data_IF_472160882621
#
_entry.id   IF_472160882621
#
_cell.length_a   1.000
_cell.length_b   1.000
_cell.length_c   1.000
_cell.angle_alpha   90.00
_cell.angle_beta   90.00
_cell.angle_gamma   90.00
#
_symmetry.space_group_name_H-M   'P 1'
#
loop_
_entity.id
_entity.type
_entity.pdbx_description
1 polymer ?
#
# COMPACT_ATOMS: atom_id res chain seq x y z
N UNK A 1 9.11 14.61 8.95
CA UNK A 1 7.74 14.50 7.84
C UNK A 1 6.85 13.38 8.58
N UNK A 2 7.04 12.69 8.84
CA UNK A 2 6.24 11.47 8.91
C UNK A 2 5.39 11.56 10.73
N UNK A 3 6.43 11.82 11.46
CA UNK A 3 5.73 12.28 12.94
C UNK A 3 4.65 13.17 12.90
N UNK A 4 4.86 14.67 11.69
CA UNK A 4 4.51 15.63 11.86
C UNK A 4 3.30 15.18 11.18
N UNK A 5 3.16 14.40 9.90
CA UNK A 5 1.71 13.46 9.07
C UNK A 5 0.96 13.43 9.95
N UNK A 6 1.38 12.76 11.01
CA UNK A 6 0.69 11.43 11.82
C UNK A 6 -0.29 12.11 13.32
N UNK A 7 0.79 13.62 13.46
CA UNK A 7 0.26 14.23 14.31
C UNK A 7 -0.49 15.54 13.84
N UNK A 8 -0.40 15.56 13.10
CA UNK A 8 -1.09 16.90 12.28
C UNK A 8 -2.39 16.55 11.88
N UNK A 9 -2.47 15.43 11.57
CA UNK A 9 -3.85 14.85 10.80
C UNK A 9 -4.41 14.15 11.84
N UNK A 10 -4.06 13.76 12.80
CA UNK A 10 -5.10 13.18 14.06
C UNK A 10 -5.75 14.12 14.69
N UNK A 11 -4.72 15.83 15.15
CA UNK A 11 -4.83 16.94 15.74
C UNK A 11 -5.84 17.66 14.81
N UNK A 12 -5.61 18.06 13.82
CA UNK A 12 -6.74 18.59 12.74
C UNK A 12 -7.99 18.02 12.20
N UNK A 13 -7.77 17.12 12.44
CA UNK A 13 -9.07 16.25 11.73
C UNK A 13 -10.40 16.33 12.51
N UNK A 14 -11.52 16.20 12.54
CA UNK A 14 -12.38 16.18 13.29
C UNK A 14 -12.73 14.91 14.12
N UNK A 15 -12.66 14.95 15.55
CA UNK A 15 -12.52 13.70 16.15
C UNK A 15 -13.44 12.66 15.87
N UNK A 16 -13.36 11.02 15.84
CA UNK A 16 -14.36 10.14 15.21
C UNK A 16 -14.20 10.50 14.14
N UNK A 17 -13.49 11.13 13.18
CA UNK A 17 -13.19 11.01 11.78
C UNK A 17 -11.93 11.16 11.55
N UNK A 18 -10.88 10.85 12.56
CA UNK A 18 -9.49 11.40 12.78
C UNK A 18 -8.94 9.78 12.31
N UNK A 19 -9.07 8.89 11.99
CA UNK A 19 -8.42 7.40 11.88
C UNK A 19 -7.28 7.55 11.15
N UNK A 20 -6.16 7.48 11.80
CA UNK A 20 -4.77 7.52 11.42
C UNK A 20 -4.19 6.21 11.37
N UNK A 21 -3.59 5.38 10.71
CA UNK A 21 -2.93 3.96 10.77
C UNK A 21 -1.65 3.64 10.03
N UNK A 22 -1.12 3.27 10.18
CA UNK A 22 0.60 2.92 9.55
C UNK A 22 0.25 1.65 8.78
N UNK A 23 0.75 1.44 7.93
CA UNK A 23 0.84 -0.11 7.23
C UNK A 23 2.35 -0.32 6.94
N UNK A 24 3.54 -0.61 7.40
CA UNK A 24 4.59 -0.43 7.42
C UNK A 24 5.24 -2.03 7.26
N UNK A 25 6.10 -2.49 6.53
CA UNK A 25 6.99 -3.74 6.29
C UNK A 25 6.80 -4.47 7.37
N UNK A 26 6.87 -5.72 8.46
CA UNK A 26 7.32 -5.93 9.48
C UNK A 26 9.21 -5.89 9.54
N UNK A 27 9.97 -5.75 8.77
CA UNK A 27 11.14 -5.39 8.43
C UNK A 27 11.45 -3.73 9.08
N UNK A 28 10.88 -3.14 8.63
CA UNK A 28 10.78 -1.79 9.41
C UNK A 28 10.13 -1.46 10.87
N UNK A 29 9.56 -2.64 11.44
CA UNK A 29 8.84 -2.66 12.69
C UNK A 29 9.58 -2.87 13.64
N UNK A 30 11.00 -3.34 13.69
CA UNK A 30 12.26 -4.08 14.66
C UNK A 30 12.77 -2.48 15.29
N UNK A 31 13.16 -2.98 16.79
CA UNK A 31 13.43 -2.09 17.46
C UNK A 31 14.52 -1.41 17.26
N UNK A 32 15.32 -1.58 16.31
CA UNK A 32 16.69 -1.19 15.84
C UNK A 32 16.32 0.12 14.57
N UNK A 33 15.27 -0.11 14.37
CA UNK A 33 14.66 1.06 12.82
C UNK A 33 14.35 2.33 13.24
N UNK A 34 14.42 3.16 12.54
CA UNK A 34 13.98 4.24 12.96
C UNK A 34 12.08 4.53 12.57
N UNK A 35 12.10 3.99 11.88
CA UNK A 35 10.31 4.05 11.55
C UNK A 35 9.65 3.21 12.62
N UNK A 36 10.47 2.03 13.55
CA UNK A 36 9.80 1.92 14.44
C UNK A 36 9.87 3.33 15.81
N UNK A 37 10.73 3.80 15.73
CA UNK A 37 11.17 4.96 17.11
C UNK A 37 10.01 5.71 16.68
N UNK A 38 9.73 5.94 15.32
CA UNK A 38 8.61 7.51 15.03
C UNK A 38 7.13 6.88 15.62
N UNK A 39 6.97 5.33 15.14
CA UNK A 39 5.42 4.86 15.56
C UNK A 39 5.67 4.39 16.84
N UNK A 40 6.61 4.37 18.01
CA UNK A 40 6.66 3.79 19.37
C UNK A 40 6.22 5.54 19.96
N UNK A 41 6.97 6.50 19.35
CA UNK A 41 7.32 7.83 20.45
C UNK A 41 5.31 8.34 19.85
N UNK A 42 5.11 7.86 18.89
CA UNK A 42 3.43 8.68 18.10
C UNK A 42 2.45 7.90 18.72
N UNK A 43 2.42 6.44 19.02
CA UNK A 43 2.05 5.29 19.04
C UNK A 43 0.09 6.06 20.09
N UNK A 44 -0.28 6.93 20.68
CA UNK A 44 -0.94 7.48 21.01
C UNK A 44 -1.97 8.19 20.17
N UNK A 45 -1.31 8.64 18.73
CA UNK A 45 -1.95 9.33 17.34
C UNK A 45 -2.20 7.93 16.25
N UNK A 46 -2.02 7.26 16.52
CA UNK A 46 -1.92 5.71 15.58
C UNK A 46 -3.12 5.23 16.20
N UNK A 47 -4.21 5.16 15.32
CA UNK A 47 -5.59 4.10 15.85
C UNK A 47 -5.32 2.56 16.03
N UNK A 48 -4.44 1.98 15.15
CA UNK A 48 -3.96 1.20 14.88
C UNK A 48 -2.62 1.20 13.89
N UNK A 49 -2.02 -0.01 13.94
CA UNK A 49 -0.74 -0.72 13.34
C UNK A 49 -1.35 -1.39 12.73
N UNK A 50 -0.81 -1.50 10.89
CA UNK A 50 -1.24 -2.88 10.01
C UNK A 50 -0.05 -3.04 9.22
N UNK A 51 1.06 -4.46 10.53
CA UNK A 51 2.54 -4.85 10.15
C UNK A 51 2.35 -5.44 8.49
N UNK A 52 2.90 -5.48 7.81
CA UNK A 52 2.75 -6.57 6.22
C UNK A 52 3.94 -7.61 6.75
N UNK A 53 2.87 -8.72 7.42
CA UNK A 53 3.40 -9.86 7.37
C UNK A 53 4.18 -10.79 6.03
N UNK A 54 4.21 -10.20 5.26
CA UNK A 54 4.59 -10.87 3.65
C UNK A 54 5.83 -9.57 2.97
N UNK A 55 6.23 -10.58 2.07
CA UNK A 55 7.64 -10.11 1.47
C UNK A 55 8.70 -9.80 2.18
N UNK A 56 8.69 -9.51 3.70
CA UNK A 56 9.49 -8.54 4.93
C UNK A 56 10.38 -10.17 5.34
N UNK A 57 10.43 -9.93 6.57
CA UNK A 57 11.40 -10.70 7.53
C UNK A 57 10.83 -12.21 8.31
N UNK A 58 9.65 -12.21 8.32
CA UNK A 58 8.60 -13.00 8.74
C UNK A 58 8.20 -13.85 7.46
N UNK A 59 7.30 -15.30 7.97
CA UNK A 59 7.23 -16.18 6.97
C UNK A 59 5.71 -16.78 7.68
N UNK A 60 4.69 -16.45 8.04
CA UNK A 60 3.53 -17.12 9.16
C UNK A 60 2.57 -17.86 8.55
N UNK A 61 2.70 -18.23 7.13
CA UNK A 61 2.10 -19.64 6.27
C UNK A 61 2.87 -20.58 6.13
N UNK A 62 4.56 -20.23 5.78
CA UNK A 62 5.39 -21.54 5.88
C UNK A 62 6.05 -21.84 7.09
N UNK A 63 6.15 -20.85 8.25
CA UNK A 63 6.80 -21.50 9.31
C UNK A 63 5.83 -21.76 10.41
N UNK A 64 4.60 -21.42 10.03
CA UNK A 64 3.99 -20.90 11.81
C UNK A 64 4.41 -19.77 12.03
N UNK A 65 3.23 -19.37 12.94
CA UNK A 65 3.37 -18.11 13.53
C UNK A 65 4.26 -17.64 14.59
N UNK A 66 4.90 -18.83 15.39
CA UNK A 66 5.84 -19.19 16.27
C UNK A 66 7.08 -19.66 15.64
N UNK A 67 7.62 -19.80 14.43
CA UNK A 67 8.61 -20.30 14.00
C UNK A 67 9.34 -19.41 13.03
N UNK A 68 10.69 -20.07 13.02
CA UNK A 68 11.73 -18.54 12.37
C UNK A 68 12.33 -19.92 11.57
N UNK A 69 11.94 -20.17 10.12
CA UNK A 69 11.92 -20.96 9.30
C UNK A 69 12.99 -19.84 8.07
N UNK A 70 11.45 -20.16 7.23
CA UNK A 70 12.46 -19.09 5.98
C UNK A 70 12.30 -17.59 6.25
N UNK A 71 11.64 -17.25 7.55
CA UNK A 71 11.93 -16.21 8.08
C UNK A 71 13.26 -15.80 8.87
N UNK A 72 13.78 -14.58 9.46
CA UNK A 72 14.99 -14.57 9.95
C UNK A 72 14.26 -13.64 11.71
N UNK A 73 12.93 -13.82 11.62
CA UNK A 73 12.07 -13.96 13.01
C UNK A 73 10.77 -14.52 12.99
N UNK A 74 9.97 -14.77 14.09
CA UNK A 74 8.81 -15.46 13.94
C UNK A 74 7.79 -14.28 13.82
N UNK A 75 6.81 -14.62 13.60
CA UNK A 75 5.60 -14.19 13.24
C UNK A 75 4.68 -13.09 14.82
N UNK A 76 4.47 -14.41 15.13
CA UNK A 76 4.37 -14.01 17.08
C UNK A 76 5.14 -13.62 17.79
N UNK A 77 6.32 -13.61 17.59
CA UNK A 77 7.08 -12.27 18.46
C UNK A 77 7.77 -11.34 18.43
N UNK A 78 7.58 -11.03 17.10
CA UNK A 78 7.13 -9.48 16.24
C UNK A 78 6.18 -8.80 15.95
N UNK A 79 4.82 -9.99 16.58
CA UNK A 79 3.76 -9.07 16.66
C UNK A 79 3.72 -8.61 18.32
N UNK A 80 3.86 -9.47 19.07
CA UNK A 80 3.83 -9.86 20.75
C UNK A 80 4.99 -8.35 20.78
N UNK A 81 6.34 -7.95 20.23
CA UNK A 81 6.84 -6.88 20.38
C UNK A 81 6.42 -5.52 20.25
N UNK A 82 5.48 -5.56 19.28
CA UNK A 82 4.95 -4.14 19.10
C UNK A 82 3.50 -4.08 20.02
N UNK A 83 3.00 -5.06 20.79
CA UNK A 83 1.88 -5.23 21.78
C UNK A 83 2.03 -4.41 22.49
N UNK A 84 3.62 -5.28 23.09
CA UNK A 84 3.82 -4.56 24.69
C UNK A 84 4.80 -3.43 24.38
N UNK A 85 5.57 -3.03 23.48
CA UNK A 85 6.37 -2.46 23.28
C UNK A 85 6.15 -0.94 22.59
N UNK A 86 5.28 -0.87 21.91
CA UNK A 86 4.91 0.13 20.90
C UNK A 86 2.77 0.58 21.97
N UNK A 87 2.09 -0.42 21.88
CA UNK A 87 0.88 -0.15 22.39
C UNK A 87 0.80 -1.07 24.31
N UNK A 88 2.23 -0.92 24.42
CA UNK A 88 1.94 -1.23 25.90
C UNK A 88 0.64 -2.11 26.43
N UNK A 89 0.81 -3.22 26.16
CA UNK A 89 -0.14 -5.00 26.23
C UNK A 89 -1.24 -4.68 25.19
N UNK A 90 -1.98 -3.59 24.44
CA UNK A 90 -3.21 -3.35 23.45
C UNK A 90 -3.02 -4.38 22.14
N UNK A 91 -3.35 -5.44 22.09
CA UNK A 91 -3.35 -5.91 21.10
C UNK A 91 -4.47 -5.86 20.08
N UNK A 92 -5.66 -5.10 20.63
CA UNK A 92 -6.48 -4.48 19.38
C UNK A 92 -5.71 -3.77 18.78
N UNK A 93 -4.72 -3.03 19.11
CA UNK A 93 -4.34 -1.75 18.43
C UNK A 93 -3.50 -2.47 17.08
N UNK A 94 -3.26 -3.82 16.85
CA UNK A 94 -2.18 -4.56 16.41
C UNK A 94 -2.77 -5.64 14.96
N UNK A 95 -3.22 -5.40 13.74
CA UNK A 95 -4.08 -5.99 12.93
C UNK A 95 -3.01 -6.61 11.87
N UNK A 96 -3.21 -7.85 11.87
CA UNK A 96 -2.47 -8.76 11.13
C UNK A 96 -2.55 -8.36 9.30
N UNK A 97 -1.31 -8.15 8.49
CA UNK A 97 -1.51 -7.70 7.33
C UNK A 97 -1.15 -9.15 6.45
N UNK A 98 -1.39 -9.64 5.43
CA UNK A 98 -1.54 -10.48 4.40
C UNK A 98 -1.60 -10.33 3.34
N UNK A 99 -0.58 -10.68 2.20
CA UNK A 99 -0.59 -10.89 0.85
C UNK A 99 -1.38 -11.99 0.11
N UNK A 100 -2.31 -11.61 -1.02
CA UNK A 100 -3.27 -12.81 -1.16
C UNK A 100 -3.10 -12.65 -2.69
N UNK A 101 -2.26 -12.27 -3.28
CA UNK A 101 -1.48 -12.61 -4.34
C UNK A 101 -0.20 -11.62 -4.73
N UNK A 102 0.53 -11.81 -5.94
CA UNK A 102 1.47 -10.96 -5.98
C UNK A 102 2.60 -11.23 -5.16
N UNK A 103 2.64 -11.75 -3.94
CA UNK A 103 3.99 -11.84 -3.45
C UNK A 103 4.40 -13.60 -3.59
N UNK A 104 4.61 -14.55 -4.86
CA UNK A 104 4.74 -15.34 -4.51
C UNK A 104 6.56 -15.40 -5.00
N UNK A 105 6.86 -14.40 -5.64
CA UNK A 105 8.69 -14.37 -5.32
C UNK A 105 9.40 -14.79 -3.97
N UNK A 106 8.34 -13.96 -3.02
CA UNK A 106 9.01 -14.32 -1.30
C UNK A 106 8.55 -15.58 -0.91
N UNK A 107 7.48 -16.57 -1.40
CA UNK A 107 6.54 -17.39 -1.03
C UNK A 107 5.79 -16.79 -0.04
N UNK A 108 5.44 -15.20 -0.07
CA UNK A 108 4.44 -14.58 1.02
C UNK A 108 2.82 -14.24 0.73
N UNK A 109 2.30 -15.07 -0.31
CA UNK A 109 1.11 -15.68 -0.46
C UNK A 109 0.55 -16.43 0.45
N UNK A 110 -0.65 -15.67 1.10
CA UNK A 110 -1.51 -16.67 1.88
C UNK A 110 -3.36 -16.52 1.17
N UNK A 111 -3.80 -17.65 0.94
CA UNK A 111 -5.06 -17.91 0.90
C UNK A 111 -6.01 -17.73 1.96
N UNK A 112 -7.00 -18.22 1.71
CA UNK A 112 -7.95 -17.21 2.74
C UNK A 112 -7.88 -18.58 4.05
N UNK A 113 -7.62 -19.87 3.51
CA UNK A 113 -7.80 -21.10 4.40
C UNK A 113 -6.51 -21.04 5.29
N UNK A 114 -5.22 -20.88 4.42
CA UNK A 114 -4.14 -20.44 4.76
C UNK A 114 -4.06 -18.80 6.09
N UNK A 115 -4.46 -18.22 5.81
CA UNK A 115 -4.91 -17.34 6.62
C UNK A 115 -5.80 -16.76 8.01
N UNK A 116 -6.65 -17.54 7.38
CA UNK A 116 -7.72 -18.32 8.58
C UNK A 116 -7.35 -18.94 9.65
N UNK A 117 -5.88 -19.54 9.35
CA UNK A 117 -4.98 -20.72 10.16
C UNK A 117 -4.05 -20.01 11.19
N UNK A 118 -3.61 -19.12 10.29
CA UNK A 118 -2.57 -18.17 11.23
C UNK A 118 -2.94 -17.44 12.07
N UNK A 119 -4.39 -16.69 11.76
CA UNK A 119 -5.38 -16.17 12.64
C UNK A 119 -5.91 -16.74 13.72
N UNK A 120 -6.54 -17.95 13.46
CA UNK A 120 -6.89 -19.03 14.63
C UNK A 120 -5.61 -19.22 15.55
N UNK A 121 -4.37 -20.00 14.96
CA UNK A 121 -2.97 -19.36 15.78
C UNK A 121 -3.06 -18.59 16.10
N UNK A 122 -2.90 -17.36 16.13
CA UNK A 122 -2.26 -15.83 16.61
C UNK A 122 -4.04 -15.79 17.84
N UNK A 123 -5.46 -15.93 17.52
CA UNK A 123 -6.03 -15.78 18.54
C UNK A 123 -6.27 -17.07 20.02
N UNK A 124 -5.25 -17.85 19.46
CA UNK A 124 -4.57 -18.43 21.14
C UNK A 124 -3.81 -17.88 22.27
N UNK A 125 -2.95 -16.52 21.28
CA UNK A 125 -2.48 -15.95 22.53
C UNK A 125 -3.13 -14.87 22.74
N UNK A 126 -3.33 -14.02 21.60
CA UNK A 126 -4.08 -12.73 21.30
C UNK A 126 -5.18 -12.81 21.42
N UNK A 127 -6.49 -13.48 21.56
CA UNK A 127 -7.98 -13.61 21.12
C UNK A 127 -8.85 -11.85 20.48
N UNK A 128 -7.86 -11.30 21.34
CA UNK A 128 -8.39 -9.97 20.90
C UNK A 128 -7.33 -9.03 20.00
N UNK A 129 -6.67 -9.53 19.07
CA UNK A 129 -6.22 -9.04 18.41
C UNK A 129 -6.84 -7.59 17.11
N UNK A 130 -6.20 -7.04 17.08
CA UNK A 130 -7.14 -5.95 16.19
C UNK A 130 -7.73 -6.56 15.11
N UNK A 131 -7.33 -7.57 14.70
CA UNK A 131 -8.15 -8.67 13.10
C UNK A 131 -6.92 -8.80 12.17
N UNK A 132 -7.29 -8.77 11.11
CA UNK A 132 -6.25 -8.83 9.45
C UNK A 132 -6.75 -7.91 8.95
N UNK A 133 -5.89 -7.66 7.94
CA UNK A 133 -5.89 -6.84 6.60
C UNK A 133 -5.44 -7.16 5.42
N UNK A 134 -5.82 -7.17 4.42
CA UNK A 134 -4.62 -7.81 3.24
C UNK A 134 -4.67 -6.81 1.94
N UNK A 135 -3.39 -7.25 1.00
CA UNK A 135 -3.16 -6.39 0.19
C UNK A 135 -3.66 -7.46 -0.94
N UNK A 136 -4.95 -7.24 -2.05
CA UNK A 136 -5.69 -5.78 -2.09
C UNK A 136 -7.23 -6.45 -2.56
N UNK A 137 -8.26 -5.42 -2.51
CA UNK A 137 -9.91 -6.19 -2.39
C UNK A 137 -10.14 -6.20 -3.27
N UNK A 138 -9.32 -5.92 -4.54
CA UNK A 138 -9.62 -6.27 -5.90
C UNK A 138 -9.09 -7.62 -6.09
N UNK A 139 -8.50 -8.07 -5.26
CA UNK A 139 -8.03 -9.60 -5.48
C UNK A 139 -8.65 -11.17 -4.69
N UNK A 140 -9.67 -10.20 -3.98
CA UNK A 140 -10.61 -11.04 -3.35
C UNK A 140 -11.95 -11.53 -4.06
N UNK A 141 -11.70 -11.90 -4.78
CA UNK A 141 -12.81 -12.10 -5.87
C UNK A 141 -13.94 -13.27 -5.20
N UNK A 142 -15.32 -12.56 -5.04
CA UNK A 142 -15.86 -13.55 -4.49
C UNK A 142 -15.99 -13.41 -2.91
N UNK A 143 -15.05 -12.88 -1.98
CA UNK A 143 -15.02 -13.23 -0.70
C UNK A 143 -14.51 -14.36 -0.88
N UNK A 144 -13.63 -14.72 -1.62
CA UNK A 144 -12.54 -16.01 -1.60
C UNK A 144 -11.57 -16.03 0.01
N UNK A 145 -11.66 -15.23 -0.05
CA UNK A 145 -10.68 -14.67 0.79
C UNK A 145 -11.00 -14.27 2.44
N UNK A 146 -11.76 -13.26 2.40
CA UNK A 146 -12.47 -12.46 3.00
C UNK A 146 -13.24 -13.39 4.22
N UNK A 147 -14.37 -14.24 3.92
CA UNK A 147 -15.00 -15.24 4.47
C UNK A 147 -14.59 -16.10 4.91
N UNK A 148 -13.65 -17.04 4.78
CA UNK A 148 -12.99 -17.71 6.16
C UNK A 148 -11.85 -17.23 6.91
N UNK A 149 -11.65 -15.69 6.90
CA UNK A 149 -11.09 -15.08 7.79
C UNK A 149 -11.88 -14.30 8.65
N UNK A 150 -13.19 -13.62 7.80
CA UNK A 150 -13.87 -12.84 9.08
C UNK A 150 -14.62 -14.11 9.87
N UNK A 151 -15.18 -14.97 9.42
CA UNK A 151 -15.27 -16.77 10.73
C UNK A 151 -14.67 -16.80 11.73
N UNK A 152 -12.89 -16.74 11.57
CA UNK A 152 -12.25 -16.58 12.68
C UNK A 152 -12.43 -15.96 13.39
N UNK A 153 -11.95 -14.57 12.55
CA UNK A 153 -12.12 -12.90 13.39
C UNK A 153 -13.65 -12.60 14.34
N UNK A 154 -14.53 -13.28 14.02
CA UNK A 154 -16.12 -12.92 14.35
C UNK A 154 -15.72 -14.17 15.97
N UNK A 155 -15.49 -15.29 15.74
CA UNK A 155 -15.18 -15.93 16.48
C UNK A 155 -13.98 -15.75 17.74
N UNK A 156 -13.09 -15.45 17.39
CA UNK A 156 -12.27 -14.86 18.34
C UNK A 156 -12.64 -14.35 19.09
N UNK A 157 -13.69 -13.34 18.85
CA UNK A 157 -13.78 -11.46 19.59
C UNK A 157 -14.92 -11.60 20.35
N UNK A 158 -15.49 -12.96 20.66
CA UNK A 158 -16.49 -13.62 21.39
C UNK A 158 -16.37 -13.58 22.76
N UNK A 159 -14.69 -13.80 22.94
CA UNK A 159 -13.78 -13.81 24.33
C UNK A 159 -13.41 -12.41 24.41
N UNK A 160 -13.69 -11.70 24.23
CA UNK A 160 -12.95 -10.48 24.44
C UNK A 160 -13.85 -9.53 25.63
N UNK A 161 -13.57 -8.95 26.54
CA UNK A 161 -13.78 -7.43 27.39
C UNK A 161 -14.50 -7.13 26.23
N UNK A 162 -15.62 -6.78 26.47
CA UNK A 162 -16.69 -5.34 26.03
C UNK A 162 -15.27 -3.98 26.46
N UNK A 163 -14.67 -3.38 25.19
CA UNK A 163 -13.91 -2.83 25.02
C UNK A 163 -15.01 -1.01 25.76
N UNK A 164 -14.40 -0.67 26.52
CA UNK A 164 -15.23 1.12 27.16
C UNK A 164 -16.03 1.14 25.40
N UNK A 165 -17.50 1.50 26.18
CA UNK A 165 -18.51 1.35 24.76
C UNK A 165 -18.03 2.42 23.90
N UNK A 166 -17.58 1.98 22.52
CA UNK A 166 -17.40 2.80 21.61
C UNK A 166 -18.93 3.99 21.61
N UNK A 167 -18.68 5.03 22.28
CA UNK A 167 -19.60 5.97 21.92
C UNK A 167 -20.33 6.14 20.33
N UNK A 168 -21.14 5.65 19.92
CA UNK A 168 -21.39 5.43 18.75
C UNK A 168 -21.77 7.41 18.36
N UNK A 169 -20.27 7.29 17.80
CA UNK A 169 -20.42 8.82 17.24
C UNK A 169 -21.21 8.51 15.67
N UNK A 170 -22.06 9.17 15.95
CA UNK A 170 -23.55 9.03 15.02
C UNK A 170 -22.69 9.63 13.73
N UNK A 171 -22.56 8.02 12.33
CA UNK A 171 -22.04 8.38 11.37
C UNK A 171 -22.51 9.78 10.83
N UNK A 172 -21.44 10.97 10.35
CA UNK A 172 -21.88 12.49 9.77
C UNK A 172 -22.86 11.90 8.97
N UNK A 173 -24.54 12.16 9.39
CA UNK A 173 -25.39 12.16 8.73
C UNK A 173 -24.75 13.75 7.35
N UNK A 174 -24.93 13.40 6.26
CA UNK A 174 -24.36 14.00 4.94
C UNK A 174 -25.14 15.44 5.06
N UNK A 175 -24.39 16.78 5.55
CA UNK A 175 -24.90 17.81 5.26
C UNK A 175 -25.74 18.38 4.10
N UNK A 176 -26.62 18.80 4.13
CA UNK A 176 -26.89 19.21 2.77
C UNK A 176 -25.97 20.21 2.01
N UNK A 177 -25.73 19.60 0.81
CA UNK A 177 -24.96 20.05 -0.46
C UNK A 177 -25.63 21.45 -0.59
N UNK A 178 -24.75 22.43 -0.19
CA UNK A 178 -25.35 24.11 -0.52
C UNK A 178 -24.88 24.06 -1.71
N UNK A 179 -26.00 24.71 -2.87
CA UNK A 179 -26.16 24.60 -4.04
C UNK A 179 -25.22 25.64 -3.92
N UNK A 180 -24.47 25.87 -5.43
CA UNK A 180 -23.05 26.59 -5.66
C UNK A 180 -23.82 27.37 -5.71
N UNK A 181 -23.16 28.64 -4.88
CA UNK A 181 -23.33 30.43 -5.19
C UNK A 181 -22.49 30.71 -6.33
N UNK A 182 -22.92 31.20 -7.09
CA UNK A 182 -22.42 31.81 -8.47
C UNK A 182 -21.86 32.53 -7.95
N UNK A 183 -20.38 32.76 -7.62
CA UNK A 183 -18.86 33.94 -7.50
C UNK A 183 -18.96 34.79 -9.00
N UNK A 184 -18.90 35.94 -8.75
CA UNK A 184 -18.89 37.31 -9.70
C UNK A 184 -17.48 36.84 -10.31
N UNK A 185 -17.47 36.97 -11.96
CA UNK A 185 -16.37 37.01 -12.96
C UNK A 185 -15.10 38.06 -12.42
N UNK A 186 -13.96 37.75 -11.91
CA UNK A 186 -12.99 38.39 -11.77
C UNK A 186 -12.34 38.38 -13.14
N UNK A 187 -11.90 39.84 -13.22
CA UNK A 187 -11.10 40.00 -14.76
C UNK A 187 -9.89 39.32 -14.67
N UNK A 188 -9.12 38.86 -15.99
CA UNK A 188 -8.27 38.62 -16.12
C UNK A 188 -6.66 39.33 -16.09
N UNK A 189 -5.93 39.29 -15.49
CA UNK A 189 -4.98 40.52 -15.37
C UNK A 189 -4.07 40.36 -16.88
N UNK A 190 -3.78 41.40 -17.52
CA UNK A 190 -3.15 41.98 -18.91
C UNK A 190 -1.42 41.39 -18.61
N UNK A 191 -1.68 41.00 -19.77
CA UNK A 191 0.24 40.12 -19.59
C UNK A 191 1.02 41.05 -19.70
N UNK A 192 2.38 41.25 -19.44
CA UNK A 192 3.45 42.22 -19.78
C UNK A 192 3.73 41.75 -20.85
N UNK A 193 5.16 42.85 -21.22
CA UNK A 193 5.52 42.24 -22.92
C UNK A 193 7.05 41.29 -22.29
N UNK A 194 7.87 40.15 -22.25
CA UNK A 194 9.08 39.91 -22.30
C UNK A 194 9.57 40.06 -23.39
N UNK A 195 10.83 40.60 -22.96
CA UNK A 195 12.00 40.74 -24.37
C UNK A 195 12.86 39.71 -24.29
N UNK A 196 13.82 39.54 -25.45
CA UNK A 196 15.04 39.06 -25.40
C UNK A 196 15.31 37.80 -25.36
N UNK A 197 15.02 36.59 -26.27
CA UNK A 197 16.33 35.91 -26.60
C UNK A 197 17.13 34.67 -25.53
N UNK A 198 16.87 33.04 -25.48
CA UNK A 198 17.71 32.52 -25.38
C UNK A 198 18.64 32.31 -26.51
N UNK A 199 20.04 31.36 -26.40
CA UNK A 199 21.03 31.21 -27.08
C UNK A 199 20.41 30.16 -28.05
N UNK A 200 21.02 29.79 -29.19
CA UNK A 200 20.48 28.48 -29.84
C UNK A 200 21.26 27.48 -29.56
N UNK A 201 19.96 26.12 -29.19
CA UNK A 201 20.18 25.10 -29.00
C UNK A 201 20.19 24.26 -30.04
N UNK A 202 21.47 24.02 -30.37
CA UNK A 202 21.70 22.69 -31.92
C UNK A 202 20.13 21.52 -31.70
N UNK A 203 19.46 21.61 -32.83
CA UNK A 203 18.85 20.67 -32.93
C UNK A 203 19.42 19.55 -33.89
N UNK A 204 19.52 18.15 -32.70
CA UNK A 204 19.92 17.38 -33.42
C UNK A 204 19.33 15.86 -32.45
N UNK A 205 18.34 15.87 -32.79
CA UNK A 205 18.03 14.39 -32.25
C UNK A 205 18.03 13.02 -33.07
N UNK A 206 18.58 12.33 -33.03
CA UNK A 206 18.56 11.02 -33.68
C UNK A 206 17.58 10.33 -33.14
N UNK A 207 16.64 9.72 -34.17
CA UNK A 207 15.51 8.78 -33.41
C UNK A 207 16.28 7.74 -33.19
N UNK A 208 17.19 6.99 -31.89
CA UNK A 208 17.76 6.32 -32.24
C UNK A 208 16.81 4.85 -31.84
N UNK A 209 17.07 4.08 -33.41
CA UNK A 209 16.74 2.34 -32.82
C UNK A 209 17.52 1.55 -31.98
N UNK A 210 17.38 0.90 -31.62
CA UNK A 210 18.38 0.03 -30.31
C UNK A 210 19.47 -0.33 -31.02
N UNK A 211 20.84 -0.63 -30.18
CA UNK A 211 21.82 -1.51 -31.15
C UNK A 211 21.37 -2.63 -31.17
N UNK A 212 21.81 -3.27 -31.81
CA UNK A 212 21.60 -4.90 -32.04
C UNK A 212 23.24 -5.79 -31.67
N UNK A 213 22.91 -6.73 -31.52
CA UNK A 213 24.18 -7.68 -30.93
C UNK A 213 25.36 -7.52 -32.05
N UNK A 214 26.44 -6.99 -31.53
CA UNK A 214 27.80 -6.78 -32.19
C UNK A 214 28.38 -5.33 -32.26
N UNK A 215 26.84 -4.46 -32.59
CA UNK A 215 26.62 -2.67 -33.12
C UNK A 215 27.82 -2.31 -31.72
N UNK A 216 28.48 -1.21 -31.68
CA UNK A 216 28.74 -0.41 -30.91
C UNK A 216 28.03 0.34 -30.44
N UNK A 217 28.27 0.46 -28.28
CA UNK A 217 27.59 0.64 -27.40
C UNK A 217 28.72 1.79 -26.51
N UNK A 218 28.01 2.58 -25.85
CA UNK A 218 28.11 3.47 -24.89
C UNK A 218 27.84 2.68 -23.44
N UNK A 219 26.71 2.76 -23.28
CA UNK A 219 25.89 2.28 -22.18
C UNK A 219 25.16 1.25 -22.57
N UNK A 220 24.93 0.43 -21.23
CA UNK A 220 24.27 -0.54 -21.38
C UNK A 220 22.27 -0.91 -22.03
N UNK A 221 21.92 0.55 -21.69
CA UNK A 221 20.86 0.55 -22.31
C UNK A 221 20.45 1.35 -23.83
N UNK A 222 21.60 1.09 -24.46
CA UNK A 222 22.00 1.46 -25.53
C UNK A 222 21.87 -0.02 -26.34
N UNK A 223 21.74 -0.93 -26.10
CA UNK A 223 21.95 -2.61 -26.49
C UNK A 223 20.46 -3.39 -26.47
N UNK A 224 19.85 -3.57 -27.14
CA UNK A 224 18.66 -4.34 -27.01
C UNK A 224 18.69 -5.49 -26.15
N UNK A 225 20.17 -5.98 -26.06
CA UNK A 225 20.23 -7.08 -24.61
C UNK A 225 20.39 -6.24 -23.28
N UNK A 226 20.39 -5.22 -22.94
CA UNK A 226 20.84 -4.57 -21.72
C UNK A 226 21.71 -4.86 -21.50
N UNK A 227 23.01 -5.31 -22.00
CA UNK A 227 24.75 -5.78 -21.95
C UNK A 227 24.84 -5.14 -23.64
N UNK A 228 26.25 -4.14 -22.67
CA UNK A 228 27.50 -3.43 -23.31
C UNK A 228 28.56 -3.40 -23.06
N UNK A 229 29.53 -3.94 -23.61
CA UNK A 229 31.29 -4.51 -22.68
C UNK A 229 32.03 -4.21 -23.72
N UNK A 230 32.94 -3.93 -23.44
CA UNK A 230 34.82 -3.68 -24.16
C UNK A 230 35.44 -2.77 -23.14
N UNK A 231 36.68 -3.02 -22.80
CA UNK A 231 37.69 -2.11 -21.73
C UNK A 231 37.62 -0.91 -22.03
N UNK A 232 37.72 -0.45 -23.24
CA UNK A 232 37.85 0.89 -24.27
C UNK A 232 36.55 1.59 -24.70
N UNK A 233 35.64 2.86 -24.19
CA UNK A 233 34.46 3.90 -24.85
C UNK A 233 34.73 3.27 -26.24
N UNK A 234 35.49 3.43 -27.22
CA UNK A 234 35.82 3.63 -28.31
C UNK A 234 35.35 2.09 -29.06
N UNK A 235 35.17 1.10 -28.29
CA UNK A 235 35.67 -0.64 -28.52
C UNK A 235 34.37 -1.17 -27.92
N UNK A 236 33.47 -0.81 -27.50
CA UNK A 236 32.18 -1.62 -26.32
C UNK A 236 31.29 -1.94 -27.88
N UNK A 237 30.94 -2.87 -27.64
CA UNK A 237 30.13 -3.58 -28.65
C UNK A 237 28.55 -4.48 -27.47
N UNK A 238 27.35 -4.45 -28.50
CA UNK A 238 26.60 -5.28 -27.47
C UNK A 238 26.83 -6.46 -27.49
N UNK A 239 26.47 -7.43 -26.59
CA UNK A 239 26.64 -8.80 -26.14
C UNK A 239 25.05 -9.70 -26.20
N UNK A 240 25.41 -10.57 -26.55
CA UNK A 240 24.06 -11.78 -26.58
C UNK A 240 24.09 -11.97 -25.12
N UNK A 241 22.85 -12.38 -24.67
CA UNK A 241 22.68 -12.83 -22.91
C UNK A 241 23.53 -14.53 -23.00
N UNK A 242 24.25 -14.70 -23.01
CA UNK A 242 25.36 -15.50 -22.36
C UNK A 242 25.70 -15.65 -20.55
N UNK A 243 25.63 -16.28 -19.82
CA UNK A 243 25.82 -16.61 -18.78
C UNK A 243 27.72 -16.59 -17.92
N UNK A 244 27.43 -15.19 -17.01
CA UNK A 244 28.37 -14.53 -16.52
C UNK A 244 28.15 -13.85 -15.57
N UNK A 245 29.40 -13.54 -14.77
CA UNK A 245 28.15 -13.67 -13.26
C UNK A 245 28.07 -12.10 -12.45
N UNK A 246 27.02 -12.20 -11.66
CA UNK A 246 26.54 -11.82 -10.57
C UNK A 246 26.68 -10.13 -10.63
N UNK A 247 26.21 -9.04 -11.11
CA UNK A 247 26.50 -7.92 -10.80
C UNK A 247 26.46 -7.52 -9.03
N UNK A 248 27.31 -6.84 -8.75
CA UNK A 248 27.85 -5.68 -7.70
C UNK A 248 26.88 -4.81 -7.90
N UNK A 249 25.44 -5.06 -6.54
CA UNK A 249 25.01 -3.84 -6.50
C UNK A 249 24.88 -2.30 -6.63
N UNK A 250 24.36 -1.84 -7.98
CA UNK A 250 23.96 -0.96 -8.10
C UNK A 250 23.49 0.29 -7.49
N UNK A 251 23.16 1.45 -6.91
CA UNK A 251 22.42 2.14 -6.67
C UNK A 251 21.25 2.84 -7.14
N UNK A 252 19.92 2.51 -6.72
CA UNK A 252 18.71 2.38 -7.39
C UNK A 252 18.08 3.96 -7.70
N UNK A 253 18.23 4.19 -8.87
CA UNK A 253 17.38 5.88 -9.00
C UNK A 253 16.11 5.74 -8.35
N UNK A 254 16.13 6.71 -7.96
CA UNK A 254 14.67 7.96 -7.46
C UNK A 254 13.55 7.79 -8.46
N UNK A 255 12.06 7.67 -7.77
CA UNK A 255 11.45 7.22 -9.29
C UNK A 255 10.88 8.38 -9.66
N UNK A 256 10.66 8.43 -10.53
CA UNK A 256 10.11 9.50 -11.54
C UNK A 256 8.53 9.00 -11.41
N UNK A 257 7.99 10.41 -11.25
CA UNK A 257 6.51 10.87 -10.98
C UNK A 257 5.45 10.41 -12.23
N UNK A 258 4.99 9.34 -12.31
CA UNK A 258 4.14 8.88 -13.28
C UNK A 258 2.79 9.96 -14.05
N UNK A 259 2.42 10.34 -15.15
CA UNK A 259 1.89 11.01 -15.27
C UNK A 259 0.09 10.89 -14.27
N UNK A 260 0.13 12.04 -13.61
CA UNK A 260 -1.39 11.91 -12.70
C UNK A 260 -2.73 11.75 -13.38
N UNK A 261 -3.71 10.14 -13.85
CA UNK A 261 -4.96 10.27 -14.74
C UNK A 261 -5.56 11.54 -13.87
N UNK A 262 -6.34 12.06 -14.54
CA UNK A 262 -7.42 13.02 -13.86
C UNK A 262 -8.61 12.52 -13.07
N UNK A 263 -8.68 12.96 -12.43
CA UNK A 263 -10.43 12.46 -11.75
C UNK A 263 -11.67 11.70 -12.42
N UNK A 264 -11.76 10.71 -12.74
CA UNK A 264 -13.21 10.89 -13.02
C UNK A 264 -14.14 10.96 -12.71
N UNK A 265 -15.06 11.47 -13.06
CA UNK A 265 -16.11 12.46 -12.16
C UNK A 265 -17.27 11.37 -12.36
N UNK A 266 -17.73 11.78 -10.64
CA UNK A 266 -18.75 10.61 -10.40
C UNK A 266 -19.56 11.19 -11.42
N UNK A 267 -20.65 10.48 -11.37
CA UNK A 267 -22.31 10.47 -12.12
C UNK A 267 -23.01 11.52 -11.01
N UNK A 268 -23.47 12.56 -11.46
CA UNK A 268 -24.62 13.76 -10.51
C UNK A 268 -25.75 12.88 -9.61
N UNK A 269 -25.87 11.76 -10.09
CA UNK A 269 -26.86 10.65 -9.46
C UNK A 269 -26.69 9.26 -9.54
N UNK A 270 -26.08 8.59 -8.20
CA UNK A 270 -26.00 7.16 -7.81
C UNK A 270 -26.62 6.93 -7.23
N UNK A 271 -27.13 5.69 -7.63
CA UNK A 271 -28.14 4.16 -6.73
C UNK A 271 -27.26 4.11 -5.22
N UNK A 272 -28.18 4.45 -4.40
CA UNK A 272 -28.17 3.60 -3.40
C UNK A 272 -27.85 1.94 -2.72
N UNK A 273 -27.78 1.45 -1.86
CA UNK A 273 -27.51 0.38 -1.48
C UNK A 273 -29.28 -0.52 -1.64
N UNK A 274 -29.04 -1.65 -2.00
CA UNK A 274 -30.79 -2.25 -2.46
C UNK A 274 -30.82 -1.96 -3.95
N UNK A 275 -31.18 -0.58 -4.33
CA UNK A 275 -31.23 -0.77 -5.63
C UNK A 275 -30.86 -1.23 -6.79
N UNK A 276 -31.63 -1.21 -8.12
CA UNK A 276 -31.68 -2.02 -9.26
C UNK A 276 -30.46 -1.60 -10.43
N UNK A 277 -29.60 -2.41 -10.49
CA UNK A 277 -28.21 -1.63 -11.24
C UNK A 277 -27.96 -2.66 -12.22
N UNK A 278 -27.64 -2.04 -13.84
CA UNK A 278 -26.77 -3.00 -15.09
C UNK A 278 -25.44 -3.34 -14.49
N UNK A 279 -24.47 -2.00 -14.02
CA UNK A 279 -23.11 -1.67 -13.75
C UNK A 279 -22.94 -1.29 -12.83
N UNK A 280 -21.41 -0.96 -12.01
CA UNK A 280 -20.94 -0.38 -10.63
C UNK A 280 -20.93 1.09 -11.04
N UNK A 281 -21.04 1.64 -12.44
CA UNK A 281 -20.95 2.75 -12.46
C UNK A 281 -22.21 3.19 -11.92
N UNK A 282 -23.31 2.70 -11.81
CA UNK A 282 -25.00 3.39 -11.25
C UNK A 282 -24.87 3.01 -9.88
N UNK A 283 -23.89 2.56 -9.34
CA UNK A 283 -23.82 2.55 -7.72
C UNK A 283 -22.96 3.64 -7.13
N UNK A 284 -23.25 4.29 -6.17
CA UNK A 284 -22.66 4.85 -5.18
C UNK A 284 -21.21 4.61 -4.18
N UNK A 285 -21.06 3.39 -4.49
CA UNK A 285 -19.86 2.99 -3.92
C UNK A 285 -19.09 1.74 -4.98
N UNK A 286 -19.60 1.68 -6.09
CA UNK A 286 -19.09 1.53 -7.27
C UNK A 286 -19.44 -0.05 -7.83
N UNK A 287 -19.93 -0.50 -6.68
CA UNK A 287 -20.49 -2.16 -6.75
C UNK A 287 -21.71 -2.74 -7.28
N UNK A 288 -22.36 -3.19 -8.79
CA UNK A 288 -23.55 -3.82 -8.94
C UNK A 288 -23.01 -5.21 -9.01
N UNK A 289 -24.16 -6.03 -8.31
CA UNK A 289 -23.64 -7.33 -8.10
C UNK A 289 -24.24 -8.40 -9.33
N UNK A 290 -23.56 -9.24 -9.31
CA UNK A 290 -24.53 -10.38 -10.46
C UNK A 290 -25.99 -10.61 -10.22
N UNK A 291 -26.69 -10.06 -9.19
CA UNK A 291 -28.05 -10.42 -9.35
C UNK A 291 -28.69 -9.27 -9.63
N UNK A 292 -27.92 -8.19 -9.88
CA UNK A 292 -28.92 -6.97 -10.65
C UNK A 292 -29.03 -5.48 -9.23
N UNK A 293 -28.31 -5.72 -8.67
CA UNK A 293 -28.38 -5.09 -7.36
C UNK A 293 -27.50 -4.24 -6.47
N UNK A 294 -27.49 -3.09 -6.23
CA UNK A 294 -26.02 -1.59 -6.05
C UNK A 294 -26.22 -2.24 -4.08
N UNK A 295 -25.06 -2.58 -3.72
CA UNK A 295 -23.97 -2.70 -2.43
C UNK A 295 -23.39 -1.67 -1.93
#
# INVERSE_FOLDING_TARGET
FIEQVTNGLKSTLPPGQNIVTHTPMDSDMVASSSYYQIVKNNAGSIDFLMPQYYNGITRPVQDGIGGVGQGSVSALSHFQNLVNNVYSGDATKVVFGFCISDCSLTGSNADGNEAATVMTDLATTYPCNGGAFFWVALHDSSATWSDPVNLVIQSSSENCPDGPAQTNVPFPTSAPTKAPSLYPSTEMPTASPMTSNPPPYNTHAPSLALAGIGEPCNQPPDCTSGLCSGGNPSRRVCLENGSGPTPTEQPVPEPVEGPVQPPVSQPTACFGRGTPCNDGSQCCLGVCKGNGVCK
#
